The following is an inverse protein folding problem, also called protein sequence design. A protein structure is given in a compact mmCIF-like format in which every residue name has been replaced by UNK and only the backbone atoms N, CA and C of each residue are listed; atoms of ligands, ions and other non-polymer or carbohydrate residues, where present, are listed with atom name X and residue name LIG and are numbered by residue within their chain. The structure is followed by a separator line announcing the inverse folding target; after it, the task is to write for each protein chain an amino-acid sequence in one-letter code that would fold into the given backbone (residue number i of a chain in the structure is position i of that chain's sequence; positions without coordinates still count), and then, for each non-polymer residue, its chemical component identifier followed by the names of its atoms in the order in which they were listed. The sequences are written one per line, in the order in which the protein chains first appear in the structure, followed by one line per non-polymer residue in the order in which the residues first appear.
data_IF_072597731440
#
_entry.id   IF_072597731440
#
_cell.length_a   1.000
_cell.length_b   1.000
_cell.length_c   1.000
_cell.angle_alpha   90.00
_cell.angle_beta   90.00
_cell.angle_gamma   90.00
#
_symmetry.space_group_name_H-M   'P 1'
#
loop_
_entity.id
_entity.type
_entity.pdbx_description
1 polymer ?
#
# COMPACT_ATOMS: atom_id res chain seq x y z
N UNK A 1 -7.76 5.11 -1.50
CA UNK A 1 -8.57 4.44 -0.70
C UNK A 1 -7.85 4.04 -0.04
N UNK A 2 -7.77 3.89 1.03
CA UNK A 2 -7.29 2.98 2.73
C UNK A 2 -7.42 1.49 2.40
N UNK A 3 -6.53 1.39 1.95
CA UNK A 3 -6.06 -0.53 2.23
C UNK A 3 -5.16 -1.08 3.10
N UNK A 4 -5.31 -1.48 3.41
CA UNK A 4 -4.28 -2.77 4.58
C UNK A 4 -3.77 -3.67 3.83
N UNK A 5 -2.21 -4.16 3.97
CA UNK A 5 -1.75 -5.51 4.18
C UNK A 5 -1.05 -6.18 5.19
N UNK A 6 -1.06 -7.34 4.80
CA UNK A 6 -0.40 -7.97 6.13
C UNK A 6 1.16 -8.55 6.13
N UNK A 7 1.63 -8.28 7.42
CA UNK A 7 3.65 -8.54 6.92
C UNK A 7 3.59 -9.63 8.45
N UNK A 8 4.02 -11.05 7.76
CA UNK A 8 4.39 -11.79 9.58
C UNK A 8 6.09 -12.15 9.14
N UNK A 9 6.57 -11.71 10.66
CA UNK A 9 7.81 -12.14 10.87
C UNK A 9 7.48 -12.63 12.21
N UNK A 10 7.55 -14.03 12.27
CA UNK A 10 7.66 -14.89 13.33
C UNK A 10 8.65 -14.47 14.54
N UNK A 11 10.06 -14.40 14.37
CA UNK A 11 10.76 -13.52 14.87
C UNK A 11 11.20 -12.20 15.60
N UNK A 12 9.62 -11.35 14.90
CA UNK A 12 9.79 -10.31 15.11
C UNK A 12 10.28 -9.31 13.89
N UNK A 13 9.44 -8.31 13.58
CA UNK A 13 9.83 -7.44 12.69
C UNK A 13 11.21 -6.29 12.82
N UNK A 14 12.20 -6.62 11.49
CA UNK A 14 12.88 -5.18 11.64
C UNK A 14 12.73 -3.85 10.72
N UNK A 15 12.95 -4.84 9.53
CA UNK A 15 12.50 -3.83 8.72
C UNK A 15 11.23 -4.37 7.52
N UNK A 16 10.92 -3.29 6.66
CA UNK A 16 10.30 -3.97 5.10
C UNK A 16 10.76 -2.93 4.00
N UNK A 17 10.89 -3.29 2.70
CA UNK A 17 11.39 -2.63 1.58
C UNK A 17 9.73 -3.03 0.95
N UNK A 18 9.43 -1.61 0.50
CA UNK A 18 8.13 -1.41 -0.18
C UNK A 18 8.35 -1.01 -1.55
N UNK A 19 8.39 -1.25 -3.06
CA UNK A 19 8.37 -0.87 -4.23
C UNK A 19 10.22 -0.06 -3.95
N UNK A 20 10.96 -0.63 -3.70
CA UNK A 20 12.24 -0.48 -3.39
C UNK A 20 12.99 0.60 -1.97
N UNK A 21 11.49 1.47 -1.61
CA UNK A 21 12.28 2.02 -0.30
C UNK A 21 12.29 0.84 0.96
N UNK A 22 13.23 0.84 1.50
CA UNK A 22 13.00 0.54 3.07
C UNK A 22 13.01 1.16 4.20
N UNK A 23 12.17 0.55 4.52
CA UNK A 23 11.11 1.37 6.22
C UNK A 23 11.54 0.80 7.01
N UNK A 24 12.48 0.84 8.40
CA UNK A 24 13.03 0.58 9.49
C UNK A 24 11.21 0.09 10.46
N UNK A 25 11.29 -0.71 11.36
CA UNK A 25 10.34 -1.05 12.42
C UNK A 25 9.71 0.76 13.08
N UNK A 26 11.15 1.27 13.29
CA UNK A 26 11.02 2.79 14.05
C UNK A 26 10.02 4.16 12.89
N UNK A 27 10.52 3.63 11.77
CA UNK A 27 9.41 4.37 10.35
C UNK A 27 8.20 3.80 10.48
N UNK A 28 7.90 2.99 11.00
CA UNK A 28 6.82 2.06 10.78
C UNK A 28 5.59 2.22 11.67
N UNK A 29 6.40 2.18 13.14
CA UNK A 29 5.99 2.80 14.61
C UNK A 29 5.41 4.43 13.85
N UNK A 30 6.45 5.11 13.67
CA UNK A 30 5.98 6.34 13.14
C UNK A 30 5.46 6.98 12.66
N UNK A 31 4.86 6.14 11.44
CA UNK A 31 3.88 6.45 10.19
C UNK A 31 2.81 7.22 10.74
N UNK A 32 2.01 7.17 12.18
CA UNK A 32 0.65 7.47 12.74
C UNK A 32 0.84 9.03 12.38
N UNK A 33 2.69 9.52 13.08
CA UNK A 33 3.01 10.66 12.46
C UNK A 33 3.32 11.50 11.21
N UNK A 34 4.10 10.76 10.97
CA UNK A 34 5.29 10.50 9.60
C UNK A 34 4.70 9.29 8.63
N UNK A 35 3.80 9.94 7.80
CA UNK A 35 3.85 9.24 6.69
C UNK A 35 4.75 8.98 5.71
N UNK A 36 4.95 8.19 4.97
CA UNK A 36 5.95 7.65 3.95
C UNK A 36 5.33 7.10 2.73
N UNK A 37 5.79 8.11 1.74
CA UNK A 37 4.71 8.18 0.08
C UNK A 37 5.84 7.25 -0.33
N UNK A 38 5.66 6.66 -1.24
CA UNK A 38 6.41 5.30 -2.35
C UNK A 38 5.99 5.42 -3.80
N UNK A 39 6.41 5.98 -4.18
CA UNK A 39 5.94 6.00 -5.64
C UNK A 39 6.66 4.58 -6.34
N UNK A 40 5.43 4.51 -7.20
CA UNK A 40 5.44 2.54 -7.78
C UNK A 40 5.42 3.24 -9.69
N UNK A 41 5.56 4.44 -9.90
CA UNK A 41 5.60 4.81 -11.34
C UNK A 41 4.30 4.78 -11.33
N UNK A 42 2.84 3.83 -11.31
CA UNK A 42 1.85 3.78 -11.75
C UNK A 42 1.12 4.60 -10.75
N UNK A 43 1.27 5.07 -9.75
CA UNK A 43 0.97 5.68 -8.58
C UNK A 43 1.81 6.23 -7.21
N UNK A 44 1.21 6.76 -6.19
CA UNK A 44 1.91 7.03 -5.03
C UNK A 44 1.51 6.09 -3.47
N UNK A 45 1.85 5.31 -3.57
CA UNK A 45 1.68 3.77 -2.32
C UNK A 45 1.97 5.05 -1.02
N UNK A 46 1.21 5.67 -0.13
CA UNK A 46 1.37 6.36 0.79
C UNK A 46 1.08 4.99 2.34
N UNK A 47 2.31 5.12 3.01
CA UNK A 47 1.90 4.22 4.06
C UNK A 47 1.30 5.18 5.36
N UNK A 48 0.77 4.83 6.02
CA UNK A 48 -0.25 5.82 7.18
C UNK A 48 0.09 5.42 8.30
N UNK A 49 0.14 3.46 8.15
CA UNK A 49 0.29 3.03 10.06
C UNK A 49 0.74 1.58 9.72
N UNK A 50 0.83 1.08 11.33
CA UNK A 50 1.51 -0.19 11.02
C UNK A 50 1.26 -0.54 12.60
N UNK A 51 0.10 -1.60 12.83
CA UNK A 51 0.38 -2.16 13.72
C UNK A 51 0.90 -3.78 14.02
N UNK A 52 2.13 -3.49 14.99
CA UNK A 52 3.16 -4.90 15.13
C UNK A 52 2.13 -5.89 16.13
N UNK A 53 1.41 -5.85 16.80
CA UNK A 53 0.68 -7.43 17.26
C UNK A 53 0.08 -8.05 16.12
N UNK A 54 -0.36 -7.40 15.34
CA UNK A 54 -1.60 -8.14 13.90
C UNK A 54 -0.20 -8.59 12.80
N UNK A 55 0.69 -7.44 12.66
CA UNK A 55 1.35 -7.12 11.67
C UNK A 55 0.99 -5.96 10.37
N UNK A 56 -0.28 -5.44 10.51
CA UNK A 56 -1.16 -5.24 9.72
C UNK A 56 -0.18 -3.94 9.35
N UNK A 57 -0.04 -3.30 7.85
CA UNK A 57 0.42 -2.45 7.84
C UNK A 57 -0.94 -0.96 6.72
N UNK A 58 -1.28 -0.42 7.42
CA UNK A 58 -2.31 0.57 6.95
C UNK A 58 -1.70 1.56 5.38
N UNK A 59 -2.19 1.41 4.67
CA UNK A 59 -1.57 2.54 3.41
C UNK A 59 -2.83 3.11 2.81
N UNK A 60 -2.34 4.37 1.90
CA UNK A 60 -2.97 4.72 0.67
C UNK A 60 -2.87 4.50 -0.35
N UNK A 61 -3.38 4.34 -1.73
CA UNK A 61 -3.12 4.03 -2.58
C UNK A 61 -3.74 5.32 -3.42
N UNK A 62 -2.77 6.33 -3.91
CA UNK A 62 -3.08 7.22 -5.43
C UNK A 62 -3.40 7.02 -6.72
N UNK A 63 -3.97 6.04 -7.30
CA UNK A 63 -3.21 5.59 -8.59
C UNK A 63 -3.19 7.38 -9.88
N UNK A 64 -1.87 7.31 -10.41
CA UNK A 64 -1.98 8.20 -11.13
C UNK A 64 -3.08 8.02 -12.61
N UNK A 65 -3.19 9.60 -13.50
CA UNK A 65 -3.75 9.57 -14.40
C UNK A 65 -3.21 8.25 -15.56
N UNK A 66 -4.04 7.32 -15.41
CA UNK A 66 -3.77 6.50 -16.66
C UNK A 66 -4.24 6.55 -17.47
N UNK A 67 -4.05 6.99 -18.70
CA UNK A 67 -4.18 7.35 -20.21
C UNK A 67 -4.95 5.72 -20.71
N UNK A 68 -4.87 4.96 -20.00
CA UNK A 68 -5.51 3.89 -20.28
C UNK A 68 -6.98 3.32 -20.37
N UNK A 69 -7.80 2.54 -21.03
CA UNK A 69 -9.00 2.70 -20.92
C UNK A 69 -9.33 1.10 -20.79
N UNK A 70 -8.44 0.84 -19.82
CA UNK A 70 -8.47 -0.79 -19.42
C UNK A 70 -7.78 -1.08 -18.22
N UNK A 71 -8.04 -1.78 -17.44
CA UNK A 71 -7.35 -2.09 -16.09
C UNK A 71 -5.85 -1.93 -16.01
N UNK A 72 -5.53 -1.17 -15.38
CA UNK A 72 -4.01 -1.41 -15.13
C UNK A 72 -3.52 -2.12 -13.74
N UNK A 73 -2.80 -2.81 -13.38
CA UNK A 73 -2.21 -3.75 -12.60
C UNK A 73 -1.23 -3.11 -11.77
N UNK A 74 -1.11 -2.54 -10.70
CA UNK A 74 0.81 -1.90 -10.27
C UNK A 74 0.82 -2.88 -9.32
N UNK A 75 1.64 -3.83 -9.54
CA UNK A 75 2.60 -4.97 -8.45
C UNK A 75 3.76 -4.08 -7.98
N UNK A 76 3.81 -4.04 -6.62
CA UNK A 76 4.72 -3.77 -5.86
C UNK A 76 5.29 -4.29 -4.98
N UNK A 77 6.66 -4.69 -5.61
CA UNK A 77 7.32 -5.89 -4.53
C UNK A 77 7.41 -5.35 -3.14
N UNK A 78 6.95 -6.55 -1.84
CA UNK A 78 7.39 -6.24 -0.75
C UNK A 78 8.39 -6.87 0.05
N UNK A 79 9.17 -6.75 0.37
CA UNK A 79 10.44 -7.38 1.06
C UNK A 79 9.96 -7.01 2.97
N UNK A 80 10.01 -8.48 3.64
CA UNK A 80 10.07 -8.49 5.02
C UNK A 80 11.18 -8.53 5.61
N UNK A 81 11.86 -8.03 6.15
CA UNK A 81 12.88 -8.48 7.21
C UNK A 81 12.80 -8.74 8.12
N UNK A 82 12.99 -9.53 9.20
CA UNK A 82 12.74 -9.95 10.43
C UNK A 82 14.19 -9.60 10.80
N UNK A 83 14.41 -9.87 13.03
CA UNK A 83 15.29 -9.22 13.18
C UNK A 83 16.32 -10.70 13.49
N UNK A 84 15.93 -11.50 12.86
CA UNK A 84 17.38 -12.91 12.43
C UNK A 84 18.19 -12.94 11.49
N UNK A 85 17.48 -11.59 10.72
CA UNK A 85 17.97 -11.04 9.31
C UNK A 85 16.99 -12.18 8.06
N UNK A 86 16.32 -12.89 8.27
CA UNK A 86 15.49 -13.89 7.55
C UNK A 86 14.71 -12.49 6.11
N UNK A 87 14.63 -12.12 5.30
CA UNK A 87 13.87 -11.75 4.56
C UNK A 87 12.92 -12.77 4.21
N UNK A 88 11.78 -12.55 4.01
CA UNK A 88 10.60 -12.58 2.68
C UNK A 88 10.08 -12.00 2.14
N UNK A 89 10.05 -12.49 0.34
CA UNK A 89 9.34 -11.62 -0.64
C UNK A 89 8.32 -11.70 -1.00
N UNK A 90 7.24 -10.68 -1.03
CA UNK A 90 5.77 -10.55 -1.24
C UNK A 90 5.13 -9.44 -2.30
N UNK A 91 4.33 -9.36 -2.99
CA UNK A 91 3.46 -8.94 -4.00
C UNK A 91 2.13 -8.06 -3.50
N UNK A 92 2.74 -6.98 -3.67
CA UNK A 92 1.15 -6.17 -3.12
C UNK A 92 0.64 -6.10 -4.85
N UNK A 93 -0.04 -6.49 -5.35
CA UNK A 93 -0.86 -6.10 -7.14
C UNK A 93 -1.87 -5.45 -6.60
N UNK A 94 -2.28 -4.03 -7.13
CA UNK A 94 -3.27 -2.52 -6.60
C UNK A 94 -3.61 -2.61 -8.34
N UNK A 95 -4.62 -3.66 -8.31
CA UNK A 95 -5.94 -3.07 -9.50
C UNK A 95 -6.38 -1.61 -9.44
N UNK A 96 -5.97 -1.11 -10.42
CA UNK A 96 -6.53 0.32 -10.81
C UNK A 96 -7.89 0.22 -12.10
N UNK A 97 -8.91 0.33 -11.75
CA UNK A 97 -10.23 -0.08 -12.17
C UNK A 97 -10.63 1.00 -12.72
N UNK A 98 -10.66 1.94 -13.77
CA UNK A 98 -11.48 2.95 -14.37
C UNK A 98 -12.99 2.55 -13.59
N UNK A 99 -13.43 3.24 -12.69
CA UNK A 99 -14.77 3.57 -11.66
C UNK A 99 -15.26 5.00 -12.23
N UNK A 100 -15.76 4.32 -13.65
CA UNK A 100 -17.02 5.52 -14.03
C UNK A 100 -17.68 6.24 -13.14
N UNK A 101 -17.19 6.99 -13.01
CA UNK A 101 -18.80 8.01 -11.88
C UNK A 101 -20.12 7.07 -12.03
N UNK A 102 -20.40 6.70 -11.30
CA UNK A 102 -22.28 6.07 -11.63
C UNK A 102 -22.53 7.26 -11.15
N UNK A 103 -23.25 8.54 -12.41
CA UNK A 103 -23.96 9.58 -12.18
C UNK A 103 -25.26 8.77 -12.02
N UNK A 104 -25.63 8.92 -10.75
CA UNK A 104 -27.08 8.82 -10.42
C UNK A 104 -28.20 9.69 -11.14
N UNK A 105 -28.29 9.67 -11.58
CA UNK A 105 -29.28 10.86 -12.71
C UNK A 105 -30.21 10.96 -11.40
N UNK A 106 -30.25 12.41 -11.28
CA UNK A 106 -31.42 12.99 -10.44
C UNK A 106 -33.05 12.60 -11.35
N UNK A 107 -33.84 11.70 -10.81
CA UNK A 107 -34.98 11.87 -11.01
C UNK A 107 -35.59 12.88 -10.34
N UNK A 108 -36.04 14.25 -11.29
CA UNK A 108 -36.66 15.21 -10.82
C UNK A 108 -38.34 14.82 -11.39
N UNK A 109 -39.26 14.40 -10.13
CA UNK A 109 -40.51 13.99 -10.41
C UNK A 109 -41.19 15.44 -10.48
N UNK A 110 -41.79 15.17 -11.47
CA UNK A 110 -42.36 16.83 -12.02
C UNK A 110 -43.93 16.25 -11.28
#
# INVERSE_FOLDING_TARGET
TANSFTVSAPAGLASITVGGTNVTLAQLNALGGTPITITTGKGSLVLTGYNSSTGVVSYTYDPSVQSANSDVTDSVTVAVTDALGATNNDSLDILITDSKPVATGDINNI
#
